data_IF_300330330209
#
_entry.id   IF_300330330209
#
_cell.length_a   1.000
_cell.length_b   1.000
_cell.length_c   1.000
_cell.angle_alpha   90.00
_cell.angle_beta   90.00
_cell.angle_gamma   90.00
#
_symmetry.space_group_name_H-M   'P 1'
#
loop_
_entity.id
_entity.type
_entity.pdbx_description
1 polymer ?
#
# COMPACT_ATOMS: atom_id res chain seq x y z
N UNK A 1 5.43 7.39 -19.44
CA UNK A 1 5.50 9.01 -19.20
C UNK A 1 6.44 8.45 -17.36
N UNK A 2 7.11 9.51 -16.61
CA UNK A 2 7.75 9.95 -15.76
C UNK A 2 6.86 9.11 -14.72
N UNK A 3 7.77 8.28 -14.01
CA UNK A 3 7.14 7.64 -12.48
C UNK A 3 6.64 8.94 -11.27
N UNK A 4 7.21 10.09 -11.36
CA UNK A 4 6.37 11.16 -10.46
C UNK A 4 4.93 11.86 -10.66
N UNK A 5 5.00 11.51 -12.41
CA UNK A 5 3.62 11.93 -12.66
C UNK A 5 2.63 10.97 -12.62
N UNK A 6 3.15 9.70 -12.48
CA UNK A 6 2.01 8.16 -12.02
C UNK A 6 1.62 9.11 -10.50
N UNK A 7 3.04 9.27 -9.73
CA UNK A 7 2.94 9.27 -8.31
C UNK A 7 1.83 10.36 -7.80
N UNK A 8 1.85 11.38 -8.64
CA UNK A 8 1.30 12.93 -8.17
C UNK A 8 -0.10 12.89 -8.72
N UNK A 9 -0.54 12.38 -10.26
CA UNK A 9 -1.53 12.35 -10.56
C UNK A 9 -2.81 11.79 -10.29
N UNK A 10 -4.00 11.96 -10.77
CA UNK A 10 -5.33 11.32 -10.25
C UNK A 10 -5.32 9.95 -11.14
N UNK A 11 -5.95 8.92 -9.96
CA UNK A 11 -6.01 7.66 -10.97
C UNK A 11 -7.46 7.12 -10.58
N UNK A 12 -7.83 6.12 -11.50
CA UNK A 12 -9.29 5.09 -10.94
C UNK A 12 -8.98 3.91 -11.54
N UNK A 13 -10.06 3.08 -10.22
CA UNK A 13 -9.99 1.62 -10.69
C UNK A 13 -10.69 1.53 -11.66
N UNK A 14 -10.70 1.06 -12.74
CA UNK A 14 -10.90 0.59 -14.11
C UNK A 14 -12.14 -0.61 -13.97
N UNK A 15 -11.57 -1.55 -12.98
CA UNK A 15 -12.46 -2.97 -13.15
C UNK A 15 -12.94 -3.48 -11.46
N UNK A 16 -13.91 -4.29 -11.47
CA UNK A 16 -14.11 -4.83 -10.43
C UNK A 16 -13.12 -5.16 -9.43
N UNK A 17 -12.83 -4.88 -8.39
CA UNK A 17 -11.47 -5.40 -7.14
C UNK A 17 -12.02 -6.73 -6.61
N UNK A 18 -11.47 -7.25 -6.97
CA UNK A 18 -11.94 -9.26 -6.41
C UNK A 18 -10.58 -9.44 -5.73
N UNK A 19 -10.87 -9.57 -4.18
CA UNK A 19 -9.90 -10.71 -3.54
C UNK A 19 -10.08 -12.00 -3.77
N UNK A 20 -8.28 -12.51 -4.40
CA UNK A 20 -8.76 -13.84 -4.27
C UNK A 20 -8.88 -14.92 -3.38
N UNK A 21 -9.44 -15.70 -3.47
CA UNK A 21 -9.40 -16.96 -2.14
C UNK A 21 -7.58 -17.06 -1.07
N UNK A 22 -7.89 -16.99 -0.03
CA UNK A 22 -6.79 -17.40 0.75
C UNK A 22 -6.17 -18.33 0.60
N UNK A 23 -4.65 -18.06 0.32
CA UNK A 23 -3.46 -19.32 -0.18
C UNK A 23 -3.17 -20.13 1.19
N UNK A 24 -2.30 -21.02 0.96
CA UNK A 24 -1.55 -22.16 2.17
C UNK A 24 -1.20 -21.32 3.43
N UNK A 25 -0.94 -20.04 3.44
CA UNK A 25 -1.06 -19.31 4.14
C UNK A 25 -1.93 -17.93 4.52
N UNK A 26 -2.74 -18.48 4.46
CA UNK A 26 -4.31 -17.51 5.23
C UNK A 26 -4.14 -16.12 4.13
N UNK A 27 -3.27 -15.83 3.20
CA UNK A 27 -3.36 -14.33 2.53
C UNK A 27 -3.80 -14.15 1.53
N UNK A 28 -5.47 -13.59 1.69
CA UNK A 28 -5.79 -12.85 0.24
C UNK A 28 -5.12 -11.49 -0.52
N UNK A 29 -5.48 -11.82 -1.46
CA UNK A 29 -4.71 -10.32 -2.98
C UNK A 29 -5.66 -10.16 -3.29
N UNK A 30 -4.95 -8.84 -3.87
CA UNK A 30 -5.93 -8.86 -5.45
C UNK A 30 -4.89 -7.67 -6.18
N UNK A 31 -5.44 -7.54 -7.21
CA UNK A 31 -4.53 -6.38 -8.36
C UNK A 31 -5.46 -6.55 -9.14
N UNK A 32 -5.35 -4.87 -9.61
CA UNK A 32 -6.33 -4.19 -10.69
C UNK A 32 -5.52 -3.09 -11.27
N UNK A 33 -5.82 -3.02 -12.58
CA UNK A 33 -5.09 -1.95 -13.44
C UNK A 33 -5.97 -0.55 -12.47
N UNK A 34 -5.31 0.82 -12.99
CA UNK A 34 -5.76 2.01 -12.59
C UNK A 34 -5.60 2.56 -14.01
N UNK A 35 -6.68 3.39 -14.29
CA UNK A 35 -6.51 4.55 -15.05
C UNK A 35 -5.71 5.79 -14.88
N UNK A 36 -4.93 6.28 -16.03
CA UNK A 36 -4.80 7.85 -15.90
C UNK A 36 -4.87 8.72 -16.05
N UNK A 37 -6.04 9.89 -15.90
CA UNK A 37 -6.37 10.83 -16.85
C UNK A 37 -7.41 10.42 -17.73
N UNK A 38 -8.26 9.25 -17.12
CA UNK A 38 -9.41 8.71 -18.12
C UNK A 38 -8.31 7.41 -19.13
N UNK A 39 -7.27 7.44 -19.32
CA UNK A 39 -6.63 6.29 -19.88
C UNK A 39 -6.58 4.78 -19.33
N UNK A 40 -6.65 3.88 -19.78
CA UNK A 40 -6.28 2.98 -19.06
C UNK A 40 -4.61 2.85 -19.23
N UNK A 41 -3.97 3.10 -18.25
CA UNK A 41 -2.09 3.09 -18.16
C UNK A 41 -1.74 1.75 -18.09
N UNK A 42 -1.04 1.01 -19.32
CA UNK A 42 -0.65 -0.24 -18.90
C UNK A 42 0.39 -0.61 -18.13
N UNK A 43 0.17 -1.06 -16.84
CA UNK A 43 1.13 -1.40 -15.89
C UNK A 43 1.58 -0.40 -14.29
N UNK A 44 0.57 0.28 -14.70
CA UNK A 44 -0.34 1.08 -13.32
C UNK A 44 -0.83 -0.01 -12.25
N UNK A 45 -0.47 -0.06 -11.15
CA UNK A 45 -1.57 -1.32 -11.07
C UNK A 45 -1.62 -1.02 -9.10
N UNK A 46 -2.95 -1.18 -8.46
CA UNK A 46 -2.99 -1.07 -6.90
C UNK A 46 -3.45 -2.34 -6.45
N UNK A 47 -2.43 -2.66 -5.90
CA UNK A 47 -2.64 -4.49 -5.29
C UNK A 47 -3.04 -3.69 -3.47
N UNK A 48 -3.56 -4.79 -3.45
CA UNK A 48 -3.80 -4.61 -1.59
C UNK A 48 -3.41 -6.58 -1.58
N UNK A 49 -3.12 -6.63 0.02
CA UNK A 49 -2.78 -7.81 0.55
C UNK A 49 -3.31 -8.10 1.94
N UNK A 50 -3.85 -8.72 2.80
CA UNK A 50 -4.07 -8.56 3.75
C UNK A 50 -4.26 -10.68 4.41
N UNK A 51 -4.43 -10.64 5.46
CA UNK A 51 -4.12 -12.44 5.95
C UNK A 51 -5.83 -12.36 6.43
N UNK A 52 -6.42 -13.61 6.02
CA UNK A 52 -8.07 -13.44 5.68
C UNK A 52 -8.45 -13.99 7.64
N UNK A 53 -7.28 -14.66 8.69
CA UNK A 53 -7.68 -14.94 10.21
C UNK A 53 -7.77 -13.89 10.67
N UNK A 54 -7.04 -12.83 10.26
CA UNK A 54 -6.97 -11.64 10.57
C UNK A 54 -7.28 -10.65 10.87
N UNK A 55 -8.72 -10.35 10.97
CA UNK A 55 -10.12 -9.02 10.59
C UNK A 55 -9.39 -8.03 11.05
N UNK A 56 -9.46 -6.78 10.17
CA UNK A 56 -8.80 -5.54 10.64
C UNK A 56 -7.53 -4.86 11.12
N UNK A 57 -6.87 -6.17 10.08
CA UNK A 57 -5.47 -6.00 10.90
C UNK A 57 -4.78 -6.32 9.67
N UNK A 58 -3.23 -6.42 9.73
CA UNK A 58 -2.25 -6.53 8.87
C UNK A 58 -2.58 -6.82 7.44
N UNK A 59 -3.04 -5.09 7.01
CA UNK A 59 -3.49 -5.14 5.66
C UNK A 59 -2.40 -3.97 4.99
N UNK A 60 -2.12 -4.41 3.58
CA UNK A 60 -1.30 -3.45 2.80
C UNK A 60 -1.89 -2.90 1.70
N UNK A 61 -2.05 -2.08 1.28
CA UNK A 61 -2.15 -1.71 -0.14
C UNK A 61 -0.71 -0.93 -0.91
N UNK A 62 -0.94 -1.31 -1.74
CA UNK A 62 0.80 -0.92 -2.62
C UNK A 62 0.43 -0.69 -4.62
N UNK A 63 0.57 0.71 -4.65
CA UNK A 63 0.89 1.41 -5.46
C UNK A 63 1.93 1.17 -6.58
N UNK A 64 2.24 0.52 -7.95
CA UNK A 64 3.42 0.27 -8.67
C UNK A 64 2.86 0.46 -10.48
N UNK A 65 4.34 0.49 -10.92
CA UNK A 65 4.14 0.73 -12.44
C UNK A 65 4.87 -0.64 -12.59
N UNK A 66 4.56 -1.07 -13.82
CA UNK A 66 5.49 -1.98 -14.22
C UNK A 66 5.68 -1.57 -15.83
N UNK A 67 6.80 -1.90 -16.54
CA UNK A 67 7.14 -1.55 -17.91
C UNK A 67 6.46 -3.27 -18.95
N UNK A 68 6.84 -2.91 -19.93
CA UNK A 68 6.32 -3.60 -21.00
C UNK A 68 7.49 -4.71 -21.13
N UNK A 69 8.71 -5.28 -20.31
CA UNK A 69 9.21 -6.34 -20.15
C UNK A 69 9.04 -7.00 -18.87
N UNK A 70 7.78 -6.53 -18.19
CA UNK A 70 7.52 -7.13 -16.69
C UNK A 70 8.28 -6.66 -15.24
N UNK A 71 9.20 -5.69 -15.29
CA UNK A 71 10.09 -5.17 -14.40
C UNK A 71 8.63 -4.00 -13.92
N UNK A 72 8.90 -4.79 -12.54
CA UNK A 72 7.93 -3.74 -11.52
C UNK A 72 8.55 -2.55 -10.99
N UNK A 73 8.30 -1.57 -10.52
CA UNK A 73 8.44 -0.41 -9.89
C UNK A 73 7.80 -0.01 -8.88
N UNK A 74 7.98 -0.05 -7.49
CA UNK A 74 6.88 0.69 -6.20
C UNK A 74 6.75 1.84 -6.31
N UNK A 75 5.72 2.38 -6.24
CA UNK A 75 5.92 3.91 -6.15
C UNK A 75 5.39 4.08 -4.56
N UNK A 76 4.35 3.49 -3.68
CA UNK A 76 4.06 3.97 -2.65
C UNK A 76 3.59 2.89 -1.62
N UNK A 77 3.39 2.66 -0.76
CA UNK A 77 2.93 1.58 0.21
C UNK A 77 2.23 2.19 1.40
N UNK A 78 0.98 1.85 1.89
CA UNK A 78 0.44 1.97 3.01
C UNK A 78 0.23 0.55 3.70
N UNK A 79 0.81 0.49 5.18
CA UNK A 79 0.86 -0.87 5.92
C UNK A 79 0.00 -0.44 7.12
N UNK A 80 -1.25 -1.49 7.52
CA UNK A 80 -2.33 -1.17 8.14
C UNK A 80 -2.22 -2.21 9.74
N UNK A 81 -1.54 -1.86 10.74
CA UNK A 81 -1.60 -2.91 11.82
C UNK A 81 -1.30 -3.92 11.49
N UNK A 82 0.26 -4.06 10.70
CA UNK A 82 1.07 -5.23 10.47
C UNK A 82 1.00 -6.06 12.08
N UNK A 83 1.47 -7.03 11.63
CA UNK A 83 1.46 -7.86 12.72
C UNK A 83 3.34 -8.36 13.15
N UNK A 84 3.95 -8.04 12.22
CA UNK A 84 5.09 -7.85 12.50
C UNK A 84 5.83 -6.82 13.37
N UNK A 85 5.16 -5.26 13.54
CA UNK A 85 5.14 -4.29 13.58
C UNK A 85 5.49 -3.39 12.58
N UNK A 86 6.39 -2.12 13.44
CA UNK A 86 6.66 -1.38 12.38
C UNK A 86 8.26 -1.71 11.69
N UNK A 87 9.13 -1.26 11.57
CA UNK A 87 9.78 -1.45 10.80
C UNK A 87 11.12 0.03 11.11
N UNK A 88 12.98 -0.55 11.29
CA UNK A 88 13.88 0.46 11.11
C UNK A 88 13.64 1.56 9.75
N UNK A 89 13.89 2.76 9.37
CA UNK A 89 14.38 3.22 8.50
C UNK A 89 15.67 3.16 8.12
N UNK A 90 15.77 2.28 6.87
CA UNK A 90 17.40 2.74 6.35
C UNK A 90 17.53 3.63 5.86
N UNK A 91 18.91 3.80 6.27
CA UNK A 91 19.59 4.80 5.27
C UNK A 91 18.82 6.79 5.04
N UNK A 92 18.35 6.91 6.27
CA UNK A 92 17.56 8.04 6.53
C UNK A 92 18.61 9.15 6.02
N UNK A 93 18.26 10.29 5.06
CA UNK A 93 19.27 11.66 5.26
C UNK A 93 19.40 11.70 6.46
N UNK A 94 20.49 12.59 6.63
CA UNK A 94 21.11 13.12 7.58
C UNK A 94 20.21 14.60 8.05
N UNK A 95 20.14 14.66 9.43
CA UNK A 95 19.00 15.75 10.03
C UNK A 95 17.45 15.23 9.38
N UNK A 96 16.82 13.96 8.92
CA UNK A 96 15.85 13.84 8.69
C UNK A 96 15.13 13.43 9.82
N UNK A 97 13.62 14.21 9.92
CA UNK A 97 12.67 14.04 10.60
C UNK A 97 12.07 12.45 11.40
N UNK A 98 12.31 11.64 10.17
CA UNK A 98 11.68 10.39 10.47
C UNK A 98 11.72 9.73 11.32
N UNK A 99 11.17 8.77 11.93
CA UNK A 99 11.56 8.16 13.13
C UNK A 99 12.61 7.08 12.45
N UNK A 100 12.68 6.60 13.80
CA UNK A 100 14.16 5.65 13.63
C UNK A 100 13.60 4.14 13.47
N UNK A 101 12.22 3.90 14.11
CA UNK A 101 11.40 2.71 14.03
C UNK A 101 9.99 3.49 13.44
N UNK A 102 9.28 2.87 12.30
CA UNK A 102 7.81 3.21 12.43
C UNK A 102 6.99 2.44 13.31
N UNK A 103 5.64 2.72 13.47
CA UNK A 103 4.49 2.17 13.77
C UNK A 103 4.00 1.20 13.05
N UNK A 104 3.20 0.51 13.65
CA UNK A 104 2.60 -0.71 12.94
C UNK A 104 1.80 -0.55 11.88
N UNK A 105 1.39 0.85 11.87
CA UNK A 105 0.75 1.13 10.57
C UNK A 105 1.38 2.30 10.74
N UNK A 106 1.88 2.64 9.03
CA UNK A 106 2.54 3.24 8.64
C UNK A 106 2.31 3.63 7.11
N UNK A 107 3.14 4.82 6.40
CA UNK A 107 3.28 5.16 5.47
C UNK A 107 4.42 5.20 4.47
N UNK A 108 4.87 4.65 3.24
CA UNK A 108 5.65 4.69 2.52
C UNK A 108 5.56 5.77 1.14
N UNK A 109 5.66 6.58 1.57
CA UNK A 109 5.47 8.33 -0.01
C UNK A 109 6.37 7.38 -0.60
N UNK A 110 6.26 8.33 -2.28
CA UNK A 110 6.53 7.69 -3.34
C UNK A 110 8.04 9.05 -2.94
N UNK A 111 7.67 10.43 -2.49
CA UNK A 111 8.85 11.51 -2.08
C UNK A 111 9.52 11.06 -1.13
N UNK A 112 9.54 10.38 -0.43
CA UNK A 112 10.78 9.76 0.87
C UNK A 112 11.77 8.73 0.18
N UNK A 113 10.93 7.87 -1.07
CA UNK A 113 11.54 7.14 -1.34
C UNK A 113 12.40 6.93 -2.95
N UNK A 114 11.95 8.60 -3.62
CA UNK A 114 12.02 8.95 -4.73
C UNK A 114 13.78 9.79 -4.65
N UNK A 115 14.53 9.46 -5.52
CA UNK A 115 15.44 9.83 -5.45
C UNK A 115 16.20 11.23 -7.06
N UNK A 116 15.51 12.36 -7.23
CA UNK A 116 15.58 12.86 -8.13
C UNK A 116 16.58 13.30 -8.96
N UNK A 117 17.46 13.20 -8.11
CA UNK A 117 18.55 13.36 -9.15
C UNK A 117 19.33 11.72 -10.01
N UNK A 118 18.83 10.94 -9.91
CA UNK A 118 18.72 9.62 -10.09
C UNK A 118 17.30 9.30 -11.11
N UNK A 119 16.57 10.23 -10.83
CA UNK A 119 15.35 9.85 -11.44
C UNK A 119 15.12 8.11 -11.05
N UNK A 120 14.72 7.50 -9.80
CA UNK A 120 15.08 6.42 -9.40
C UNK A 120 14.45 6.31 -8.39
N UNK A 121 13.41 5.27 -7.54
CA UNK A 121 13.12 4.57 -6.20
C UNK A 121 14.25 4.43 -5.67
N UNK A 122 14.89 4.56 -4.44
CA UNK A 122 15.46 3.98 -2.87
C UNK A 122 15.64 2.33 -3.13
N UNK A 123 15.90 2.18 -3.81
CA UNK A 123 15.61 0.09 -3.45
C UNK A 123 14.43 -0.25 -4.52
N UNK A 124 14.40 -1.39 -4.29
CA UNK A 124 12.76 -2.19 -4.53
C UNK A 124 11.99 -1.92 -3.63
N UNK A 125 11.95 -2.19 -2.04
CA UNK A 125 11.17 -2.63 -1.06
C UNK A 125 10.36 -1.40 -0.39
N UNK A 126 10.91 0.42 -0.71
CA UNK A 126 10.31 1.19 -0.69
C UNK A 126 10.91 1.42 1.39
N UNK A 127 12.29 1.82 1.07
CA UNK A 127 13.09 1.37 2.79
C UNK A 127 12.60 2.49 3.88
N UNK A 128 12.08 4.09 3.44
CA UNK A 128 11.69 5.13 4.09
C UNK A 128 10.09 5.06 4.40
N UNK A 129 9.79 5.23 5.62
CA UNK A 129 8.25 5.42 5.95
C UNK A 129 8.06 6.20 6.87
N UNK A 130 6.49 6.89 7.31
CA UNK A 130 6.41 7.74 7.86
C UNK A 130 5.57 7.27 8.95
N UNK A 131 5.17 7.35 10.15
CA UNK A 131 4.30 6.98 11.23
C UNK A 131 3.09 7.77 10.58
N UNK A 132 1.70 7.45 10.50
CA UNK A 132 0.53 8.31 10.03
C UNK A 132 0.24 8.95 11.31
N UNK A 133 -0.40 9.98 11.41
CA UNK A 133 -1.43 10.64 12.60
C UNK A 133 -2.50 10.02 13.14
N UNK A 134 -2.96 9.77 12.01
CA UNK A 134 -4.62 9.58 12.16
C UNK A 134 -4.31 8.35 12.66
N UNK A 135 -5.58 7.86 13.83
CA UNK A 135 -5.76 6.34 13.75
C UNK A 135 -6.92 6.06 13.10
N UNK A 136 -6.64 5.09 12.10
CA UNK A 136 -6.93 4.27 11.40
C UNK A 136 -8.36 3.15 12.07
N UNK A 137 -9.62 3.03 12.64
CA UNK A 137 -9.95 2.49 13.26
C UNK A 137 -10.62 1.21 12.44
N UNK A 138 -11.05 1.60 11.22
CA UNK A 138 -11.53 0.40 10.02
C UNK A 138 -10.98 0.05 8.93
N UNK A 139 -11.89 -0.83 8.66
CA UNK A 139 -11.19 -1.31 7.13
C UNK A 139 -11.53 0.40 6.17
N UNK A 140 -12.69 0.85 6.00
CA UNK A 140 -12.76 1.92 5.31
C UNK A 140 -12.29 2.85 5.69
N UNK A 141 -11.85 3.49 7.00
CA UNK A 141 -10.89 4.41 7.12
C UNK A 141 -9.13 4.42 6.37
N UNK A 142 -9.28 2.83 6.56
CA UNK A 142 -7.50 2.65 5.63
C UNK A 142 -8.04 3.09 4.47
N UNK A 143 -8.82 2.44 3.93
CA UNK A 143 -9.08 2.67 2.33
C UNK A 143 -9.51 3.96 1.84
N UNK A 144 -10.06 4.89 2.92
CA UNK A 144 -9.84 6.18 2.51
C UNK A 144 -9.05 7.18 2.01
N UNK A 145 -8.15 6.76 3.73
CA UNK A 145 -6.89 7.66 3.57
C UNK A 145 -5.95 7.05 2.39
N UNK A 146 -5.88 6.01 2.43
CA UNK A 146 -5.53 5.22 0.84
C UNK A 146 -5.74 5.80 -0.23
N UNK A 147 -6.80 6.28 -0.76
CA UNK A 147 -7.21 6.20 -1.74
C UNK A 147 -7.06 7.86 -1.70
N UNK A 148 -7.27 8.97 -0.69
CA UNK A 148 -6.21 10.07 -0.40
C UNK A 148 -4.95 10.15 -1.13
N UNK A 149 -4.28 9.32 0.00
CA UNK A 149 -2.43 9.55 -0.60
C UNK A 149 -2.21 8.71 -1.61
N UNK A 150 -2.80 8.38 -2.31
CA UNK A 150 -2.35 7.51 -3.35
C UNK A 150 -2.86 8.10 -4.68
N UNK A 151 -3.66 8.97 -4.25
CA UNK A 151 -5.03 10.31 -5.52
C UNK A 151 -5.90 8.91 -6.34
N UNK A 152 -6.49 7.86 -5.64
CA UNK A 152 -7.07 7.41 -6.35
C UNK A 152 -8.61 7.75 -6.18
N UNK A 153 -9.57 7.70 -7.02
CA UNK A 153 -11.11 9.22 -7.27
C UNK A 153 -12.09 7.94 -6.75
N UNK A 154 -11.90 6.71 -7.07
CA UNK A 154 -13.03 6.13 -6.65
C UNK A 154 -12.64 4.33 -5.75
N UNK A 155 -11.95 4.90 -4.97
CA UNK A 155 -11.13 3.47 -4.26
C UNK A 155 -12.21 2.79 -2.79
N UNK A 156 -12.98 3.89 -2.84
CA UNK A 156 -14.43 2.62 -2.37
C UNK A 156 -14.93 1.68 -3.19
N UNK A 157 -14.51 1.31 -4.33
CA UNK A 157 -15.09 0.17 -4.95
C UNK A 157 -14.00 -1.04 -4.49
N UNK A 158 -13.09 -0.84 -3.58
CA UNK A 158 -12.03 -1.55 -3.29
C UNK A 158 -13.19 -2.47 -2.21
N UNK A 159 -13.82 -3.63 -2.15
CA UNK A 159 -14.36 -4.64 -1.20
C UNK A 159 -13.60 -4.76 0.27
N UNK A 160 -14.24 -4.93 1.11
CA UNK A 160 -13.16 -5.29 2.30
C UNK A 160 -12.58 -6.66 1.73
N UNK A 161 -11.13 -7.30 2.74
CA UNK A 161 -10.99 -8.03 2.48
C UNK A 161 -12.37 -9.15 2.92
N UNK A 162 -12.06 -10.54 2.39
CA UNK A 162 -12.75 -11.99 2.85
C UNK A 162 -12.29 -12.58 4.06
N UNK A 163 -12.56 -11.41 5.19
CA UNK A 163 -11.71 -11.81 6.45
C UNK A 163 -12.82 -12.92 6.89
N UNK A 164 -12.10 -13.80 7.67
CA UNK A 164 -12.82 -15.25 8.52
C UNK A 164 -12.47 -14.60 9.95
N UNK A 165 -14.25 -14.85 10.44
CA UNK A 165 -13.96 -14.13 12.12
C UNK A 165 -14.27 -15.41 12.48
N UNK A 166 -13.12 -16.25 13.36
CA UNK A 166 -13.29 -17.19 13.88
C UNK A 166 -13.51 -16.15 15.20
N UNK A 167 -14.90 -17.07 16.53
CA UNK A 167 -14.80 -17.01 17.68
C UNK A 167 -13.23 -16.92 19.08
N UNK A 168 -12.53 -17.74 18.57
CA UNK A 168 -11.57 -18.04 19.27
C UNK A 168 -9.71 -17.65 19.20
N UNK A 169 -9.62 -16.97 17.28
CA UNK A 169 -8.96 -16.16 17.22
C UNK A 169 -8.59 -15.19 17.94
N UNK A 170 -8.93 -14.53 19.20
CA UNK A 170 -8.74 -13.70 20.28
C UNK A 170 -7.39 -13.54 20.14
N UNK A 171 -6.35 -12.84 20.11
CA UNK A 171 -5.13 -13.04 19.40
C UNK A 171 -4.84 -12.35 21.16
N UNK A 172 -4.21 -13.57 21.80
CA UNK A 172 -3.45 -13.31 22.87
C UNK A 172 -2.14 -12.22 22.70
N UNK A 173 -2.32 -10.68 23.21
CA UNK A 173 -1.21 -9.92 23.39
C UNK A 173 -0.72 -10.38 24.68
N UNK A 174 0.16 -11.37 24.49
CA UNK A 174 1.68 -11.44 25.15
C UNK A 174 2.94 -10.52 24.99
#
# INVERSE_FOLDING_TARGET
MPLETFAAGEKSLVDEVKWTAPDSDGVTRFLVSLSFEGILEAGLNLSGVALADFPKMNTTFELFASDQRGRSVRLMRMDWRSLRGGHKNTRRPTGSTLPRRTDPTHFHSFDLNWNPSTKRMRGRRLPLAQNIDEDLQSFEALRGWTGNAFRINNIDLVPSPPWRYNLFNEVGWN
#
